data_IF_638349175287
#
_entry.id   IF_638349175287
#
_cell.length_a   1.000
_cell.length_b   1.000
_cell.length_c   1.000
_cell.angle_alpha   90.00
_cell.angle_beta   90.00
_cell.angle_gamma   90.00
#
_symmetry.space_group_name_H-M   'P 1'
#
loop_
_entity.id
_entity.type
_entity.pdbx_description
1 polymer ?
#
# COMPACT_ATOMS: atom_id res chain seq x y z
N UNK A 1 12.44 66.65 69.61
CA UNK A 1 11.26 65.92 70.22
C UNK A 1 10.07 64.78 69.59
N UNK A 2 10.23 63.94 70.16
CA UNK A 2 9.04 62.52 69.82
C UNK A 2 9.76 61.82 68.81
N UNK A 3 10.09 60.93 69.31
CA UNK A 3 10.63 59.20 69.10
C UNK A 3 9.41 58.38 68.28
N UNK A 4 9.96 57.70 67.52
CA UNK A 4 9.54 56.66 66.72
C UNK A 4 8.39 55.94 67.22
N UNK A 5 7.58 54.86 65.93
CA UNK A 5 6.82 53.42 65.81
C UNK A 5 7.31 52.85 64.94
N UNK A 6 7.38 52.02 65.65
CA UNK A 6 8.30 50.24 64.96
C UNK A 6 6.91 50.00 64.33
N UNK A 7 6.66 49.81 62.70
CA UNK A 7 5.52 48.49 62.39
C UNK A 7 6.39 47.14 61.79
N UNK A 8 6.08 46.26 62.46
CA UNK A 8 6.99 45.08 61.85
C UNK A 8 6.04 44.52 60.51
N UNK A 9 7.28 43.86 60.01
CA UNK A 9 7.22 43.05 58.48
C UNK A 9 6.54 42.04 58.53
N UNK A 10 5.59 42.37 57.58
CA UNK A 10 4.62 40.76 57.27
C UNK A 10 5.10 40.27 55.99
N UNK A 11 4.88 38.89 55.96
CA UNK A 11 5.93 37.85 54.69
C UNK A 11 5.30 38.55 53.24
N UNK A 12 5.90 38.75 52.54
CA UNK A 12 4.83 38.75 50.95
C UNK A 12 4.90 37.36 50.71
N UNK A 13 3.57 36.98 50.42
CA UNK A 13 2.70 35.50 49.90
C UNK A 13 2.87 35.70 48.32
N UNK A 14 4.41 34.97 47.51
CA UNK A 14 4.72 35.21 46.29
C UNK A 14 3.28 33.75 45.91
N UNK A 15 2.33 34.45 45.37
CA UNK A 15 1.39 33.63 44.17
C UNK A 15 2.08 33.88 42.94
N UNK A 16 2.43 32.54 43.21
CA UNK A 16 2.55 31.71 41.41
C UNK A 16 1.63 31.64 41.12
N UNK A 17 1.66 32.66 39.66
CA UNK A 17 0.18 32.04 38.96
C UNK A 17 0.67 31.03 38.37
N UNK A 18 0.22 29.54 38.44
CA UNK A 18 0.28 28.72 37.52
C UNK A 18 0.08 29.52 36.34
N UNK A 19 0.16 29.52 35.07
CA UNK A 19 -0.38 29.71 33.68
C UNK A 19 -0.35 28.34 32.90
N UNK A 20 -1.93 28.02 33.34
CA UNK A 20 -2.28 26.58 32.58
C UNK A 20 -2.29 27.03 31.29
N UNK A 21 -0.42 26.35 30.34
CA UNK A 21 -0.98 26.47 28.89
C UNK A 21 -1.26 25.20 28.82
N UNK A 22 -3.16 25.34 28.12
CA UNK A 22 -3.76 24.19 27.74
C UNK A 22 -3.36 24.35 26.22
N UNK A 23 -2.12 23.21 26.18
CA UNK A 23 -1.74 23.07 24.70
C UNK A 23 -3.02 22.03 24.23
N UNK A 24 -3.80 22.42 23.50
CA UNK A 24 -4.74 21.77 22.37
C UNK A 24 -3.54 20.84 21.89
N UNK A 25 -3.25 19.35 22.47
CA UNK A 25 -2.98 18.73 21.37
C UNK A 25 -4.25 18.09 20.76
N UNK A 26 -3.94 18.91 19.42
CA UNK A 26 -4.18 18.23 17.94
C UNK A 26 -3.82 16.96 17.86
N UNK A 27 -3.92 15.86 18.54
CA UNK A 27 -3.82 14.54 18.32
C UNK A 27 -4.03 14.46 17.06
N UNK A 28 -2.99 14.39 16.18
CA UNK A 28 -3.17 13.72 14.63
C UNK A 28 -3.23 12.93 15.00
N UNK A 29 -4.60 11.60 14.02
CA UNK A 29 -4.70 10.21 14.66
C UNK A 29 -3.49 9.67 13.71
N UNK A 30 -2.81 9.12 14.88
CA UNK A 30 -1.13 8.21 14.36
C UNK A 30 -1.79 7.29 13.98
N UNK A 31 -1.21 7.12 12.44
CA UNK A 31 -1.60 5.48 12.21
C UNK A 31 -1.05 4.19 13.40
N UNK A 32 -1.63 3.76 13.56
CA UNK A 32 -1.37 2.03 14.70
C UNK A 32 -0.57 1.54 14.16
N UNK A 33 0.47 0.86 14.85
CA UNK A 33 1.11 -0.31 14.42
C UNK A 33 0.13 -1.89 13.41
N UNK A 34 -0.84 -1.55 14.05
CA UNK A 34 -1.86 -2.89 13.65
C UNK A 34 -2.51 -2.44 12.33
N UNK A 35 -2.19 -0.50 11.98
CA UNK A 35 -3.54 -0.29 10.40
C UNK A 35 -2.36 -0.82 9.52
N UNK A 36 -3.46 -0.97 8.29
CA UNK A 36 -2.65 -1.36 7.09
C UNK A 36 -3.09 -0.21 6.18
N UNK A 37 -2.81 1.16 6.05
CA UNK A 37 -3.03 2.34 5.65
C UNK A 37 -2.83 2.27 4.74
N UNK A 38 -2.26 1.27 3.41
CA UNK A 38 -1.69 1.90 2.13
C UNK A 38 -1.91 -0.07 1.28
N UNK A 39 -1.24 0.04 0.03
CA UNK A 39 -1.28 -1.30 -0.95
C UNK A 39 0.26 -1.45 -0.61
N UNK A 40 -0.02 -3.11 -0.21
CA UNK A 40 0.81 -4.08 0.54
C UNK A 40 1.60 -3.09 2.05
N UNK A 41 0.42 -2.58 2.79
CA UNK A 41 0.90 -1.88 4.03
C UNK A 41 1.47 -1.20 4.24
N UNK A 42 2.17 -0.84 5.87
CA UNK A 42 2.89 0.41 5.94
C UNK A 42 4.14 0.75 5.40
N UNK A 43 4.91 -0.14 5.16
CA UNK A 43 6.25 -0.45 4.51
C UNK A 43 5.78 -0.70 2.90
N UNK A 44 4.56 -1.09 2.64
CA UNK A 44 4.59 -1.16 0.99
C UNK A 44 5.59 -2.55 0.43
N UNK A 45 5.17 -3.59 1.76
CA UNK A 45 6.37 -4.85 1.49
C UNK A 45 5.30 -6.23 1.60
N UNK A 46 4.38 -5.73 2.18
CA UNK A 46 3.41 -6.82 2.02
C UNK A 46 3.55 -7.43 3.69
N UNK A 47 4.16 -7.57 4.29
CA UNK A 47 4.78 -8.23 6.00
C UNK A 47 3.80 -7.40 6.87
N UNK A 48 2.98 -7.97 7.60
CA UNK A 48 2.85 -7.37 8.94
C UNK A 48 3.49 -8.02 9.73
N UNK A 49 3.62 -7.18 11.28
CA UNK A 49 4.44 -7.38 11.93
C UNK A 49 3.58 -8.33 13.06
N UNK A 50 2.14 -7.96 13.17
CA UNK A 50 2.00 -8.39 14.11
C UNK A 50 1.70 -10.26 13.91
N UNK A 51 1.45 -10.39 14.75
CA UNK A 51 1.21 -12.03 15.15
C UNK A 51 -0.18 -12.23 15.46
N UNK A 52 -1.18 -13.36 15.42
CA UNK A 52 -2.78 -13.78 15.31
C UNK A 52 -3.47 -13.76 14.22
N UNK A 53 -2.97 -13.34 13.14
CA UNK A 53 -3.63 -13.89 11.98
C UNK A 53 -3.93 -14.95 11.79
N UNK A 54 -5.08 -15.89 11.42
CA UNK A 54 -5.87 -17.12 11.49
C UNK A 54 -4.77 -17.81 10.42
N UNK A 55 -4.20 -19.16 11.18
CA UNK A 55 -3.28 -19.97 10.03
C UNK A 55 -4.40 -20.82 9.25
N UNK A 56 -5.36 -20.93 10.20
CA UNK A 56 -6.41 -21.88 9.96
C UNK A 56 -7.69 -21.25 9.29
N UNK A 57 -7.87 -20.99 7.92
CA UNK A 57 -8.79 -19.88 7.40
C UNK A 57 -10.08 -21.32 6.91
N UNK A 58 -11.05 -20.75 8.14
CA UNK A 58 -12.71 -21.90 7.79
C UNK A 58 -13.80 -20.75 7.66
N UNK A 59 -14.46 -20.88 6.59
CA UNK A 59 -15.49 -19.85 5.98
C UNK A 59 -16.37 -20.19 7.52
N UNK A 60 -16.49 -21.10 7.88
CA UNK A 60 -17.49 -21.27 8.94
C UNK A 60 -17.07 -20.62 10.54
N UNK A 61 -16.20 -20.81 10.61
CA UNK A 61 -15.40 -20.70 12.03
C UNK A 61 -15.04 -19.08 12.26
N UNK A 62 -14.37 -18.79 11.21
CA UNK A 62 -13.22 -17.52 11.36
C UNK A 62 -13.73 -16.57 10.26
N UNK A 63 -14.83 -16.81 9.54
CA UNK A 63 -16.01 -15.36 8.73
C UNK A 63 -15.99 -14.50 9.54
N UNK A 64 -15.66 -13.55 10.16
CA UNK A 64 -15.81 -12.48 10.95
C UNK A 64 -17.54 -11.98 10.43
N UNK A 65 -17.15 -11.57 8.40
CA UNK A 65 -18.49 -10.68 8.17
C UNK A 65 -17.90 -11.04 6.62
N UNK A 66 -18.97 -10.71 5.88
CA UNK A 66 -18.94 -10.96 4.79
C UNK A 66 -19.77 -9.88 3.97
N UNK A 67 -19.75 -8.53 3.01
CA UNK A 67 -20.03 -7.67 2.20
C UNK A 67 -20.24 -7.47 0.91
N UNK A 68 -21.64 -7.12 0.11
CA UNK A 68 -21.34 -7.03 -0.94
C UNK A 68 -21.23 -5.79 -1.35
N UNK A 69 -20.62 -5.48 -2.90
CA UNK A 69 -19.86 -4.48 -2.93
C UNK A 69 -21.26 -3.47 -4.44
N UNK A 70 -21.21 -2.33 -4.42
CA UNK A 70 -21.34 -1.75 -5.72
C UNK A 70 -21.08 -1.95 -6.79
N UNK A 71 -20.02 -2.48 -7.31
CA UNK A 71 -19.18 -2.23 -8.23
C UNK A 71 -17.76 -3.13 -8.62
N UNK A 72 -17.25 -2.90 -9.66
CA UNK A 72 -16.32 -3.85 -10.13
C UNK A 72 -15.25 -2.69 -9.45
N UNK A 73 -14.16 -3.93 -8.69
CA UNK A 73 -12.86 -3.37 -8.14
C UNK A 73 -11.63 -3.98 -7.29
N UNK A 74 -10.45 -3.66 -8.03
CA UNK A 74 -9.27 -4.65 -7.83
C UNK A 74 -8.21 -4.33 -6.37
N UNK A 75 -8.83 -2.71 -6.12
CA UNK A 75 -8.27 -2.02 -4.85
C UNK A 75 -7.74 -3.34 -3.63
N UNK A 76 -6.79 -3.42 -3.02
CA UNK A 76 -6.74 -3.90 -1.52
C UNK A 76 -7.83 -2.98 -0.84
N UNK A 77 -7.89 -3.95 0.01
CA UNK A 77 -8.55 -3.06 1.17
C UNK A 77 -7.59 -2.76 1.77
N UNK A 78 -7.92 -1.25 2.42
CA UNK A 78 -6.89 -0.65 3.53
C UNK A 78 -7.91 -0.22 4.81
N UNK A 79 -6.66 -0.50 5.85
CA UNK A 79 -7.83 -0.61 7.46
C UNK A 79 -6.76 0.47 7.92
N UNK A 80 -7.37 1.48 8.57
CA UNK A 80 -7.09 2.38 9.37
C UNK A 80 -8.47 2.92 10.61
N UNK A 81 -7.96 2.37 11.90
CA UNK A 81 -8.56 2.11 13.01
C UNK A 81 -9.44 1.05 12.77
N UNK A 82 -10.75 1.61 13.24
CA UNK A 82 -12.31 0.48 12.99
C UNK A 82 -12.93 0.71 11.46
N UNK A 83 -11.95 1.61 10.50
CA UNK A 83 -12.29 1.69 9.39
C UNK A 83 -11.79 0.88 8.34
N UNK A 84 -12.69 0.42 7.36
CA UNK A 84 -11.56 -0.36 6.04
C UNK A 84 -12.36 0.67 5.12
N UNK A 85 -11.07 1.09 4.24
CA UNK A 85 -11.88 1.83 2.59
C UNK A 85 -11.80 0.66 1.48
N UNK A 86 -12.17 0.65 0.37
CA UNK A 86 -11.94 0.36 -0.77
C UNK A 86 -12.88 1.39 -2.25
N UNK A 87 -11.87 1.01 -2.91
CA UNK A 87 -12.81 1.80 -4.47
C UNK A 87 -13.70 0.93 -4.85
N UNK A 88 -14.39 1.20 -6.08
CA UNK A 88 -15.19 1.06 -6.38
C UNK A 88 -15.52 1.67 -8.12
N UNK A 89 -15.79 1.04 -9.28
CA UNK A 89 -16.29 1.56 -10.11
C UNK A 89 -17.48 0.90 -10.73
N UNK A 90 -18.51 1.55 -11.14
CA UNK A 90 -19.91 1.08 -11.87
C UNK A 90 -20.09 1.97 -13.06
N UNK A 91 -21.65 1.88 -13.21
CA UNK A 91 -21.90 2.01 -14.80
C UNK A 91 -21.30 1.08 -16.22
N UNK A 92 -22.01 1.16 -17.22
CA UNK A 92 -21.62 0.63 -18.69
C UNK A 92 -20.06 0.60 -19.09
N UNK A 93 -19.54 1.83 -18.64
CA UNK A 93 -18.36 2.36 -18.98
C UNK A 93 -17.83 2.60 -17.92
N UNK A 94 -17.52 2.12 -16.53
CA UNK A 94 -17.18 2.03 -15.55
C UNK A 94 -16.49 3.53 -14.96
N UNK A 95 -17.48 4.93 -15.60
CA UNK A 95 -17.41 5.64 -14.96
C UNK A 95 -18.41 6.53 -14.34
N UNK A 96 -18.85 5.70 -12.81
CA UNK A 96 -18.87 6.14 -11.55
C UNK A 96 -17.89 5.71 -10.82
N UNK A 97 -17.38 6.21 -9.92
CA UNK A 97 -16.06 6.71 -8.81
C UNK A 97 -16.92 6.28 -7.89
N UNK A 98 -16.42 4.89 -7.19
CA UNK A 98 -16.96 4.93 -5.77
C UNK A 98 -15.76 5.15 -4.07
N UNK A 99 -15.37 5.73 -3.63
CA UNK A 99 -14.52 5.20 -2.09
C UNK A 99 -16.24 5.07 -1.20
N UNK A 100 -15.67 4.33 -0.91
CA UNK A 100 -16.67 3.27 -0.05
C UNK A 100 -15.75 3.02 1.61
N UNK A 101 -16.72 3.51 2.65
CA UNK A 101 -15.61 2.90 3.88
C UNK A 101 -16.85 2.17 4.68
N UNK A 102 -15.92 1.28 5.51
CA UNK A 102 -16.89 0.13 5.85
C UNK A 102 -16.16 -0.05 7.45
N UNK A 103 -17.24 0.03 8.44
CA UNK A 103 -16.79 -0.75 10.02
C UNK A 103 -15.65 -1.81 10.10
N UNK A 104 -14.85 -2.11 10.74
CA UNK A 104 -14.07 -3.49 10.39
C UNK A 104 -14.09 -4.29 11.27
N UNK A 105 -14.94 -3.68 12.42
CA UNK A 105 -15.79 -4.40 13.50
C UNK A 105 -17.17 -5.43 13.05
N UNK A 106 -18.23 -4.85 11.89
CA UNK A 106 -18.84 -5.47 11.72
C UNK A 106 -19.44 -5.40 10.30
N UNK A 107 -18.84 -5.09 9.07
CA UNK A 107 -18.79 -4.46 7.93
C UNK A 107 -20.00 -3.61 7.35
N UNK A 108 -20.78 -3.17 8.46
CA UNK A 108 -21.61 -2.05 8.01
C UNK A 108 -20.99 -0.72 7.23
N UNK A 109 -21.75 -0.17 6.20
CA UNK A 109 -21.46 0.56 5.57
C UNK A 109 -21.27 1.86 6.60
N UNK A 110 -20.64 2.93 6.68
CA UNK A 110 -20.08 3.85 7.57
C UNK A 110 -20.82 4.96 6.57
N UNK A 111 -20.06 4.95 5.28
CA UNK A 111 -20.17 6.14 4.09
C UNK A 111 -20.17 5.73 2.95
N UNK A 112 -20.34 5.96 1.99
CA UNK A 112 -20.14 6.24 0.47
C UNK A 112 -20.06 7.29 -0.52
N UNK A 113 -18.72 7.61 -1.31
CA UNK A 113 -18.91 9.13 -2.04
C UNK A 113 -18.71 8.80 -3.54
N UNK A 114 -19.49 9.25 -3.68
CA UNK A 114 -19.57 9.25 -5.68
C UNK A 114 -18.87 10.42 -6.48
N UNK A 115 -17.84 10.29 -7.79
CA UNK A 115 -17.76 10.86 -8.05
C UNK A 115 -18.02 10.47 -9.58
N UNK A 116 -17.85 11.43 -10.95
CA UNK A 116 -17.44 11.31 -12.32
C UNK A 116 -16.63 10.86 -12.74
N UNK A 117 -15.60 10.24 -13.31
CA UNK A 117 -14.62 10.45 -14.19
C UNK A 117 -14.57 11.51 -15.04
N UNK A 118 -13.34 11.94 -15.16
CA UNK A 118 -12.99 13.19 -15.84
C UNK A 118 -12.57 12.65 -16.60
N UNK A 119 -11.50 11.42 -16.88
CA UNK A 119 -10.62 11.33 -17.95
C UNK A 119 -11.20 9.90 -18.45
N UNK A 120 -10.36 9.57 -19.46
CA UNK A 120 -10.35 7.89 -19.55
C UNK A 120 -11.04 6.73 -19.04
N UNK A 121 -12.00 5.91 -19.20
CA UNK A 121 -12.27 4.69 -18.29
C UNK A 121 -12.27 3.14 -19.05
N UNK A 122 -11.01 3.66 -20.16
CA UNK A 122 -10.86 2.38 -20.78
C UNK A 122 -9.43 1.63 -20.32
N UNK A 123 -9.89 0.16 -19.80
CA UNK A 123 -8.70 -0.69 -19.54
C UNK A 123 -8.74 -2.05 -19.73
N UNK A 124 -8.17 -2.61 -19.65
CA UNK A 124 -7.58 -4.05 -19.96
C UNK A 124 -8.78 -5.16 -19.28
N UNK A 125 -9.35 -5.90 -19.83
CA UNK A 125 -10.11 -6.85 -19.38
C UNK A 125 -10.13 -7.29 -17.75
N UNK A 126 -9.06 -7.76 -17.61
CA UNK A 126 -8.65 -8.09 -16.52
C UNK A 126 -8.31 -7.15 -15.33
N UNK A 127 -8.29 -5.85 -15.46
CA UNK A 127 -7.97 -4.50 -14.45
C UNK A 127 -9.32 -3.99 -14.78
N UNK A 128 -9.64 -2.51 -13.84
CA UNK A 128 -10.96 -1.81 -13.46
C UNK A 128 -10.89 -0.31 -13.57
N UNK A 129 -11.36 0.33 -13.06
CA UNK A 129 -10.97 1.85 -12.93
C UNK A 129 -11.10 2.12 -12.16
N UNK A 130 -11.34 1.35 -10.71
CA UNK A 130 -10.92 1.60 -9.30
C UNK A 130 -9.88 0.41 -9.22
N UNK A 131 -8.62 -0.03 -10.13
CA UNK A 131 -7.57 -1.18 -9.85
C UNK A 131 -6.64 -0.42 -8.95
N UNK A 132 -6.43 1.14 -8.58
CA UNK A 132 -5.42 1.60 -7.81
C UNK A 132 -6.13 1.04 -6.05
N UNK A 133 -5.26 0.82 -5.45
CA UNK A 133 -5.61 1.05 -4.22
C UNK A 133 -5.29 2.50 -3.40
N UNK A 134 -6.77 2.62 -2.50
CA UNK A 134 -6.76 3.69 -1.89
C UNK A 134 -5.54 3.64 -0.74
N UNK A 135 -4.97 4.89 0.04
CA UNK A 135 -4.00 4.94 1.33
C UNK A 135 -4.63 5.86 1.81
N UNK A 136 -4.05 5.85 3.20
CA UNK A 136 -4.21 7.08 4.20
C UNK A 136 -3.37 7.08 5.14
N UNK A 137 -3.26 8.66 5.94
CA UNK A 137 -2.02 9.08 6.67
C UNK A 137 -2.49 9.31 7.95
N UNK A 138 -3.95 8.45 8.11
CA UNK A 138 -4.13 8.50 9.63
C UNK A 138 -5.60 9.82 9.69
N UNK A 139 -5.44 10.25 9.14
CA UNK A 139 -6.40 10.82 8.90
C UNK A 139 -7.31 11.82 7.79
N UNK A 140 -6.70 11.17 6.58
CA UNK A 140 -7.54 11.32 5.60
C UNK A 140 -7.17 9.87 4.64
N UNK A 141 -8.44 9.90 3.68
CA UNK A 141 -7.78 8.93 2.61
C UNK A 141 -7.99 9.95 1.49
N UNK A 142 -6.78 9.18 0.54
CA UNK A 142 -7.08 9.59 -0.63
C UNK A 142 -7.22 8.64 -1.80
N UNK A 143 -7.61 8.14 -2.69
CA UNK A 143 -8.00 7.62 -3.72
C UNK A 143 -7.12 8.00 -5.50
N UNK A 144 -6.92 7.09 -5.98
CA UNK A 144 -6.30 7.67 -7.57
C UNK A 144 -7.34 6.19 -8.11
N UNK A 145 -7.96 6.48 -9.88
CA UNK A 145 -8.53 6.06 -10.73
C UNK A 145 -8.29 5.71 -11.52
N UNK A 146 -7.79 4.73 -12.49
CA UNK A 146 -6.88 4.42 -13.63
C UNK A 146 -8.19 5.73 -14.97
N UNK A 147 -9.22 5.96 -14.35
CA UNK A 147 -9.28 7.46 -15.15
C UNK A 147 -8.27 8.72 -14.82
N UNK A 148 -7.46 8.73 -14.12
CA UNK A 148 -6.48 9.89 -13.44
C UNK A 148 -7.36 11.00 -13.37
N UNK A 149 -7.97 10.67 -12.29
CA UNK A 149 -9.00 11.19 -11.27
C UNK A 149 -8.34 10.92 -9.85
N UNK A 150 -7.81 11.92 -8.87
CA UNK A 150 -7.23 11.39 -7.20
C UNK A 150 -8.19 12.26 -6.67
N UNK A 151 -9.05 11.90 -5.27
CA UNK A 151 -9.75 12.64 -4.33
C UNK A 151 -8.75 11.92 -3.15
N UNK A 152 -9.13 13.25 -2.26
CA UNK A 152 -8.93 13.07 -0.69
C UNK A 152 -9.98 13.47 -0.13
N UNK A 153 -10.30 12.91 0.98
CA UNK A 153 -11.23 12.35 1.96
C UNK A 153 -10.97 12.91 3.13
N UNK A 154 -11.43 13.47 4.08
CA UNK A 154 -11.73 12.81 5.59
C UNK A 154 -12.16 11.56 5.96
N UNK A 155 -11.64 10.88 6.98
CA UNK A 155 -12.46 9.85 7.50
C UNK A 155 -13.38 9.81 7.77
N UNK A 156 -14.29 10.42 7.62
CA UNK A 156 -15.88 10.89 7.68
C UNK A 156 -16.56 10.58 6.41
N UNK A 157 -15.67 10.99 5.31
CA UNK A 157 -15.98 10.96 3.88
C UNK A 157 -16.34 12.60 3.30
N UNK A 158 -16.23 13.78 4.40
CA UNK A 158 -15.90 14.85 3.83
C UNK A 158 -15.39 15.18 2.25
N UNK A 159 -15.24 15.57 1.24
CA UNK A 159 -14.08 16.23 0.19
C UNK A 159 -13.59 17.34 0.60
N UNK A 160 -12.27 16.84 1.29
CA UNK A 160 -11.24 17.97 1.09
C UNK A 160 -10.77 18.46 0.09
N UNK A 161 -10.29 17.63 -1.30
CA UNK A 161 -10.26 17.98 -2.93
C UNK A 161 -10.53 16.64 -3.57
N UNK A 162 -11.04 17.57 -5.12
CA UNK A 162 -10.70 16.40 -6.38
C UNK A 162 -10.17 16.77 -7.45
N UNK A 163 -9.47 16.49 -7.92
CA UNK A 163 -8.34 16.26 -9.27
C UNK A 163 -8.73 15.59 -10.22
N UNK A 164 -8.74 15.86 -11.53
CA UNK A 164 -8.88 15.10 -12.81
C UNK A 164 -7.72 15.81 -14.10
N UNK A 165 -6.28 14.98 -13.03
CA UNK A 165 -4.73 14.98 -13.82
C UNK A 165 -5.37 14.80 -15.06
N UNK A 166 -5.89 14.38 -15.58
CA UNK A 166 -5.83 13.65 -16.83
C UNK A 166 -6.42 15.21 -18.00
N UNK A 167 -7.02 16.12 -17.19
CA UNK A 167 -7.11 17.56 -17.65
C UNK A 167 -5.79 18.15 -17.82
N UNK A 168 -5.23 18.09 -16.38
CA UNK A 168 -3.89 18.89 -16.66
C UNK A 168 -2.93 18.33 -17.12
N UNK A 169 -2.96 16.89 -17.68
CA UNK A 169 -1.63 16.17 -18.36
C UNK A 169 -2.67 15.17 -19.11
N UNK A 170 -3.10 15.57 -20.29
CA UNK A 170 -4.01 14.87 -21.27
C UNK A 170 -3.87 13.81 -21.81
N UNK A 171 -2.23 13.94 -22.18
CA UNK A 171 -1.54 12.58 -22.85
C UNK A 171 -1.17 11.69 -22.15
N UNK A 172 -1.21 11.84 -20.71
CA UNK A 172 -0.95 10.64 -19.46
C UNK A 172 -2.20 9.72 -19.52
N UNK A 173 -2.47 8.96 -20.72
CA UNK A 173 -3.57 7.91 -20.97
C UNK A 173 -3.07 6.64 -21.10
N UNK A 174 -3.43 5.59 -20.89
CA UNK A 174 -2.87 4.21 -21.12
C UNK A 174 -3.80 3.80 -21.36
N UNK A 175 -4.05 3.34 -22.51
CA UNK A 175 -5.10 2.03 -23.16
C UNK A 175 -5.55 0.92 -22.34
N UNK A 176 -4.13 0.25 -21.43
CA UNK A 176 -4.63 -0.87 -20.79
C UNK A 176 -5.25 -0.55 -19.58
N UNK A 177 -5.39 0.85 -19.38
CA UNK A 177 -5.78 1.63 -17.79
C UNK A 177 -4.20 1.46 -16.70
N UNK A 178 -4.70 2.22 -15.35
CA UNK A 178 -3.46 2.97 -14.54
C UNK A 178 -4.02 1.18 -13.30
N UNK A 179 -2.60 0.99 -12.73
CA UNK A 179 -3.19 0.17 -11.79
C UNK A 179 -1.90 0.38 -10.38
N UNK A 180 -0.91 1.47 -10.71
CA UNK A 180 -0.08 1.54 -9.62
C UNK A 180 -0.90 2.70 -8.43
N UNK A 181 -0.72 1.75 -7.07
CA UNK A 181 -1.64 2.06 -6.75
C UNK A 181 -0.15 3.54 -5.98
N UNK A 182 -1.27 4.29 -5.03
CA UNK A 182 -0.72 5.72 -4.67
C UNK A 182 0.20 5.61 -3.44
N UNK A 183 0.97 6.31 -3.06
CA UNK A 183 2.12 6.38 -1.44
C UNK A 183 1.92 7.26 -0.67
N UNK A 184 1.22 7.61 0.36
CA UNK A 184 1.54 8.71 1.32
C UNK A 184 3.24 8.89 2.00
N UNK A 185 3.58 9.69 1.41
CA UNK A 185 4.91 10.10 2.42
C UNK A 185 5.20 11.51 2.61
N UNK A 186 5.59 12.01 3.58
CA UNK A 186 6.28 13.30 3.68
C UNK A 186 5.30 14.51 3.08
N UNK A 187 3.91 14.08 3.82
CA UNK A 187 2.72 15.02 3.26
C UNK A 187 2.33 15.58 2.00
N UNK A 188 2.54 14.51 1.21
CA UNK A 188 2.26 14.26 -0.19
C UNK A 188 1.52 13.17 -0.62
N UNK A 189 0.63 12.74 -1.40
CA UNK A 189 0.50 11.17 -2.21
C UNK A 189 1.34 11.60 -3.82
N UNK A 190 2.16 10.54 -3.52
CA UNK A 190 2.73 10.33 -4.62
C UNK A 190 2.25 8.87 -5.73
N UNK A 191 2.03 10.16 -6.82
CA UNK A 191 1.01 9.08 -8.30
C UNK A 191 2.21 9.31 -9.13
N UNK A 192 2.76 7.75 -9.58
CA UNK A 192 3.24 7.34 -10.49
C UNK A 192 2.49 7.30 -11.87
N UNK A 193 2.61 7.80 -12.83
CA UNK A 193 1.45 7.84 -13.87
C UNK A 193 2.41 7.25 -15.34
N UNK A 194 2.53 6.47 -15.62
CA UNK A 194 3.85 6.12 -17.23
C UNK A 194 3.07 5.71 -18.29
N UNK A 195 3.17 6.33 -19.45
CA UNK A 195 1.95 5.86 -20.74
C UNK A 195 3.07 5.93 -21.93
N UNK A 196 2.76 5.51 -23.09
CA UNK A 196 3.52 5.74 -23.99
C UNK A 196 3.56 7.32 -24.35
N UNK A 197 2.75 7.93 -24.27
CA UNK A 197 2.49 9.38 -24.88
C UNK A 197 3.26 10.74 -23.73
N UNK A 198 3.37 10.07 -22.32
CA UNK A 198 3.59 11.04 -21.39
C UNK A 198 3.64 9.91 -19.87
N UNK A 199 5.11 10.49 -19.25
CA UNK A 199 5.19 9.78 -18.24
C UNK A 199 5.74 10.86 -16.70
N UNK A 200 5.12 10.52 -15.75
CA UNK A 200 5.64 11.65 -14.70
C UNK A 200 5.59 10.41 -13.37
N UNK A 201 5.87 11.15 -12.34
CA UNK A 201 5.61 10.64 -11.03
C UNK A 201 5.42 12.28 -10.29
N UNK A 202 3.98 12.63 -9.92
CA UNK A 202 3.92 13.58 -9.17
C UNK A 202 3.58 13.41 -7.54
N UNK A 203 3.78 14.56 -6.58
CA UNK A 203 3.48 14.57 -5.26
C UNK A 203 2.47 15.73 -5.43
N UNK A 204 1.32 15.11 -4.95
CA UNK A 204 0.11 15.89 -4.50
C UNK A 204 0.04 16.26 -2.90
N UNK A 205 0.21 17.76 -2.45
CA UNK A 205 0.12 18.07 -1.29
C UNK A 205 -1.35 17.13 -0.80
N UNK A 206 -1.38 17.02 0.51
CA UNK A 206 -2.65 16.55 0.82
C UNK A 206 -3.70 17.19 1.42
N UNK A 207 -3.47 18.67 1.70
CA UNK A 207 -3.97 19.18 2.21
C UNK A 207 -4.97 20.25 1.32
N UNK A 208 -4.05 20.44 -0.21
CA UNK A 208 -4.68 21.30 -1.16
C UNK A 208 -4.86 20.12 -2.70
N UNK A 209 -4.08 19.42 -2.42
CA UNK A 209 -4.55 18.80 -3.84
C UNK A 209 -3.43 19.17 -4.89
N UNK A 210 -2.40 20.26 -4.79
CA UNK A 210 -1.61 20.76 -5.97
C UNK A 210 -0.76 19.92 -6.01
N UNK A 211 0.23 20.14 -7.27
CA UNK A 211 1.31 19.69 -6.73
C UNK A 211 2.87 20.66 -6.61
N UNK A 212 2.91 19.65 -5.49
CA UNK A 212 4.45 20.55 -4.47
C UNK A 212 5.58 19.99 -5.65
N UNK A 213 5.30 18.94 -6.63
CA UNK A 213 6.35 18.85 -7.40
C UNK A 213 5.93 17.78 -8.35
N UNK A 214 7.03 17.68 -9.61
CA UNK A 214 6.59 16.69 -10.64
C UNK A 214 7.68 16.35 -11.50
N UNK A 215 8.48 14.92 -11.66
CA UNK A 215 9.85 14.68 -12.25
C UNK A 215 9.10 13.89 -13.84
N UNK A 216 10.12 13.59 -14.40
CA UNK A 216 9.80 13.10 -15.82
C UNK A 216 10.31 11.75 -15.76
N UNK A 217 9.32 11.18 -16.11
CA UNK A 217 9.45 9.52 -16.40
C UNK A 217 9.28 8.76 -17.36
N UNK A 218 9.70 7.58 -17.74
CA UNK A 218 10.14 6.95 -18.91
C UNK A 218 8.73 7.20 -19.65
N UNK A 219 8.26 7.37 -21.18
CA UNK A 219 7.33 7.20 -22.06
C UNK A 219 7.42 5.45 -22.27
N UNK A 220 6.88 4.65 -21.32
CA UNK A 220 6.11 3.59 -21.48
C UNK A 220 5.51 2.95 -20.59
N UNK A 221 4.74 2.04 -20.84
CA UNK A 221 3.71 1.95 -20.38
C UNK A 221 4.31 0.84 -18.84
N UNK A 222 3.80 1.58 -17.24
CA UNK A 222 4.36 1.15 -16.21
C UNK A 222 3.29 0.62 -14.89
N UNK A 223 3.07 -0.05 -14.56
CA UNK A 223 2.22 -0.79 -13.66
C UNK A 223 2.33 -0.67 -12.17
N UNK A 224 3.80 -0.48 -11.92
CA UNK A 224 3.98 -0.53 -10.66
C UNK A 224 3.93 0.52 -9.56
N UNK A 225 3.49 -0.03 -8.06
CA UNK A 225 3.11 1.34 -7.85
C UNK A 225 4.66 1.63 -7.05
N UNK A 226 4.77 2.82 -6.12
CA UNK A 226 5.63 2.96 -5.35
C UNK A 226 5.90 2.60 -4.02
N UNK A 227 6.96 2.15 -3.52
CA UNK A 227 7.58 1.70 -2.38
C UNK A 227 8.14 2.82 -1.09
N UNK A 228 8.11 1.79 -0.15
CA UNK A 228 8.49 2.77 0.59
C UNK A 228 9.86 2.51 1.53
N UNK A 229 10.81 2.80 1.55
CA UNK A 229 12.12 2.34 2.12
C UNK A 229 12.64 3.23 3.32
N UNK A 230 12.93 2.96 4.44
CA UNK A 230 12.73 3.43 5.67
C UNK A 230 14.98 2.78 6.08
N UNK A 231 15.59 3.60 5.72
CA UNK A 231 17.67 3.36 5.88
C UNK A 231 17.84 5.31 6.33
N UNK A 232 18.59 5.05 7.67
CA UNK A 232 19.42 5.73 7.97
C UNK A 232 18.97 7.05 8.64
N UNK A 233 17.29 6.52 9.21
CA UNK A 233 16.02 7.80 9.37
C UNK A 233 15.35 8.03 8.49
N UNK A 234 15.41 7.88 7.58
CA UNK A 234 15.00 8.48 6.49
C UNK A 234 14.01 7.59 5.62
N UNK A 235 13.04 8.30 5.33
CA UNK A 235 12.08 7.71 4.33
C UNK A 235 12.64 7.96 2.74
N UNK A 236 11.79 7.32 1.93
CA UNK A 236 12.44 7.04 0.18
C UNK A 236 11.64 6.35 -0.24
N UNK A 237 10.60 6.70 -0.92
CA UNK A 237 9.81 6.40 -2.17
C UNK A 237 10.77 5.78 -3.30
N UNK A 238 10.75 4.78 -3.78
CA UNK A 238 11.33 3.76 -4.39
C UNK A 238 10.50 3.82 -5.91
N UNK A 239 10.80 4.63 -6.98
CA UNK A 239 9.91 4.14 -8.26
C UNK A 239 10.93 2.82 -9.20
N UNK A 240 9.96 2.09 -9.60
CA UNK A 240 10.20 1.12 -10.20
C UNK A 240 9.74 1.14 -11.54
N UNK A 241 10.63 1.31 -12.86
CA UNK A 241 10.59 1.57 -14.41
C UNK A 241 11.18 0.48 -15.09
N UNK A 242 10.56 0.56 -16.19
CA UNK A 242 11.59 -0.58 -17.36
C UNK A 242 12.77 0.04 -17.70
N UNK A 243 13.50 1.59 -17.25
CA UNK A 243 14.04 2.06 -17.42
C UNK A 243 15.24 1.72 -15.77
N UNK A 244 14.90 1.54 -15.09
CA UNK A 244 15.21 1.42 -13.77
C UNK A 244 14.57 1.10 -12.13
N UNK A 245 15.53 1.55 -10.87
CA UNK A 245 14.72 2.21 -10.06
C UNK A 245 15.16 3.22 -9.48
N UNK A 246 15.01 4.35 -9.12
CA UNK A 246 15.04 5.70 -8.49
C UNK A 246 14.23 5.97 -7.36
N UNK A 247 15.42 6.24 -6.05
CA UNK A 247 14.35 7.23 -4.70
C UNK A 247 14.40 8.45 -4.96
N UNK A 248 13.52 8.67 -4.61
CA UNK A 248 13.49 10.19 -4.42
C UNK A 248 12.87 10.58 -2.78
N UNK A 249 12.94 11.69 -2.21
CA UNK A 249 12.49 12.44 -1.05
C UNK A 249 11.01 12.28 -1.16
N UNK A 250 10.19 12.27 -0.37
CA UNK A 250 8.37 12.15 -0.83
C UNK A 250 8.19 13.63 -0.65
N UNK A 251 8.70 14.56 0.22
CA UNK A 251 8.46 15.85 0.23
C UNK A 251 8.46 16.85 -0.78
N UNK A 252 9.76 16.73 -1.25
CA UNK A 252 10.22 17.16 -2.29
C UNK A 252 10.61 17.03 -3.90
N UNK A 253 10.16 15.30 -3.91
CA UNK A 253 10.50 14.96 -5.38
C UNK A 253 11.95 14.94 -5.70
N UNK A 254 13.50 15.54 -5.03
CA UNK A 254 14.42 15.30 -5.14
C UNK A 254 14.76 14.04 -5.62
N UNK A 255 15.51 13.71 -6.24
CA UNK A 255 16.31 12.47 -6.07
C UNK A 255 17.48 11.70 -5.35
N UNK A 256 17.71 11.29 -5.10
CA UNK A 256 18.21 10.57 -4.42
C UNK A 256 19.52 9.58 -4.56
N UNK A 257 18.92 8.48 -5.29
CA UNK A 257 19.75 7.95 -6.51
C UNK A 257 19.06 7.04 -7.55
N UNK A 258 19.71 7.04 -8.52
CA UNK A 258 19.12 6.30 -9.70
C UNK A 258 19.86 4.95 -10.35
N UNK A 259 19.29 3.73 -10.59
CA UNK A 259 19.63 2.83 -11.09
C UNK A 259 19.91 2.38 -12.58
N UNK A 260 20.67 2.21 -13.50
CA UNK A 260 20.29 1.99 -14.78
C UNK A 260 19.98 0.69 -14.97
N UNK A 261 19.48 -0.42 -13.91
CA UNK A 261 19.53 -1.48 -14.38
C UNK A 261 17.52 -1.66 -14.45
N UNK A 262 16.91 -2.03 -15.53
CA UNK A 262 15.77 -1.95 -15.73
C UNK A 262 14.66 -2.79 -15.23
N UNK A 263 13.76 -2.34 -14.38
CA UNK A 263 12.69 -2.77 -13.67
C UNK A 263 11.63 -3.95 -14.74
N UNK A 264 10.71 -4.58 -14.28
CA UNK A 264 9.62 -4.77 -14.66
C UNK A 264 8.51 -3.94 -14.47
N UNK A 265 7.57 -4.06 -15.57
CA UNK A 265 6.59 -2.96 -15.68
C UNK A 265 5.40 -3.37 -15.06
N UNK A 266 5.12 -4.62 -14.14
CA UNK A 266 4.21 -5.20 -13.96
C UNK A 266 4.17 -5.41 -11.84
N UNK A 267 5.51 -6.39 -11.82
CA UNK A 267 5.70 -6.92 -10.37
C UNK A 267 6.03 -4.94 -9.46
N UNK A 268 5.86 -5.22 -8.87
CA UNK A 268 6.33 -3.45 -7.86
C UNK A 268 7.83 -4.62 -7.46
N UNK A 269 8.82 -3.14 -6.68
CA UNK A 269 9.91 -3.58 -5.87
C UNK A 269 9.23 -4.07 -4.59
N UNK A 270 10.33 -5.06 -3.57
CA UNK A 270 10.05 -5.26 -2.59
C UNK A 270 11.51 -4.71 -1.69
N UNK A 271 10.92 -4.33 -0.26
CA UNK A 271 12.44 -3.76 0.68
C UNK A 271 12.16 -4.86 2.12
N UNK A 272 13.17 -4.73 2.68
CA UNK A 272 13.30 -5.76 3.78
C UNK A 272 15.09 -5.52 4.35
N UNK A 273 14.66 -4.22 5.43
CA UNK A 273 15.76 -3.86 6.16
C UNK A 273 16.83 -2.79 4.20
N UNK A 274 18.01 -3.05 4.84
CA UNK A 274 18.81 -2.19 3.54
C UNK A 274 18.49 -3.07 2.46
N UNK A 275 17.67 -4.13 2.29
CA UNK A 275 17.78 -5.38 0.67
C UNK A 275 16.53 -4.13 0.16
N UNK A 276 16.87 -3.95 -1.09
CA UNK A 276 15.95 -3.59 -2.18
C UNK A 276 15.71 -5.04 -3.52
N UNK A 277 14.90 -5.61 -3.55
CA UNK A 277 14.31 -6.38 -4.93
C UNK A 277 13.55 -5.63 -5.95
N UNK A 278 14.24 -5.88 -6.56
CA UNK A 278 14.21 -5.50 -8.42
C UNK A 278 13.58 -6.42 -8.95
N UNK A 279 12.06 -6.49 -9.51
CA UNK A 279 12.27 -7.53 -10.47
C UNK A 279 12.25 -7.08 -12.09
N UNK A 280 13.17 -8.07 -12.74
CA UNK A 280 13.33 -7.68 -13.84
C UNK A 280 13.19 -8.29 -14.68
N UNK A 281 13.35 -8.34 -16.41
CA UNK A 281 12.82 -9.40 -17.27
C UNK A 281 13.55 -10.63 -17.11
N UNK A 282 14.66 -10.04 -16.40
CA UNK A 282 15.37 -11.64 -16.06
C UNK A 282 15.40 -12.55 -14.96
N UNK A 283 15.08 -11.77 -14.46
CA UNK A 283 14.34 -12.74 -12.38
C UNK A 283 14.39 -11.61 -11.70
N UNK A 284 15.01 -11.70 -10.62
CA UNK A 284 14.96 -10.90 -9.33
C UNK A 284 16.43 -10.28 -9.32
N UNK A 285 16.81 -8.81 -9.04
CA UNK A 285 17.99 -8.34 -8.57
C UNK A 285 17.73 -7.54 -7.30
N UNK A 286 18.60 -8.09 -6.28
CA UNK A 286 18.81 -7.42 -5.43
C UNK A 286 19.98 -6.47 -4.87
N UNK A 287 19.79 -5.44 -4.26
CA UNK A 287 20.76 -4.16 -4.39
C UNK A 287 20.52 -3.79 -3.11
N UNK A 288 21.79 -3.28 -2.27
CA UNK A 288 22.06 -2.97 -0.90
C UNK A 288 22.01 -1.38 -0.60
N UNK A 289 20.58 -0.68 -0.15
CA UNK A 289 20.94 0.47 -0.03
C UNK A 289 21.52 0.77 1.28
N UNK A 290 22.98 1.78 1.09
CA UNK A 290 23.50 2.31 2.10
C UNK A 290 22.52 3.89 2.69
N UNK A 291 22.80 4.38 3.89
CA UNK A 291 22.35 5.21 4.39
C UNK A 291 22.50 6.33 3.92
N UNK A 292 23.38 6.41 3.01
CA UNK A 292 23.86 7.82 2.01
C UNK A 292 23.31 7.75 0.41
N UNK A 293 23.50 9.46 0.07
CA UNK A 293 22.87 9.56 -1.37
C UNK A 293 23.28 8.20 -2.11
N UNK A 294 24.40 7.30 -2.21
CA UNK A 294 24.97 6.70 -3.36
C UNK A 294 24.42 5.73 -4.19
N UNK A 295 24.12 5.95 -5.03
CA UNK A 295 23.51 4.70 -6.02
C UNK A 295 23.86 3.17 -5.28
N UNK A 296 22.67 2.60 -4.83
CA UNK A 296 22.66 1.28 -4.44
C UNK A 296 23.64 0.07 -5.32
N UNK A 297 24.31 -0.52 -4.12
CA UNK A 297 25.16 -1.67 -5.15
C UNK A 297 24.02 -2.75 -5.27
N UNK A 298 24.25 -3.65 -6.62
CA UNK A 298 23.83 -4.95 -7.02
C UNK A 298 24.77 -5.90 -6.24
N UNK A 299 24.11 -6.60 -5.58
CA UNK A 299 24.98 -7.80 -4.67
C UNK A 299 24.53 -8.94 -5.56
N UNK A 300 23.11 -9.24 -5.68
CA UNK A 300 23.32 -10.36 -6.55
C UNK A 300 22.21 -9.97 -7.61
N UNK A 301 21.87 -10.96 -8.50
CA UNK A 301 21.14 -11.18 -9.85
C UNK A 301 20.75 -12.73 -9.93
N UNK A 302 19.51 -13.20 -9.75
CA UNK A 302 18.85 -14.42 -10.16
C UNK A 302 17.91 -14.94 -10.80
N UNK A 303 18.10 -15.59 -12.12
CA UNK A 303 16.92 -15.89 -12.99
C UNK A 303 16.08 -16.94 -12.55
N UNK A 304 16.33 -17.48 -11.32
CA UNK A 304 15.93 -18.89 -10.69
C UNK A 304 14.86 -17.75 -10.09
N UNK A 305 14.47 -16.99 -9.38
CA UNK A 305 13.96 -15.99 -8.81
C UNK A 305 12.44 -15.25 -9.88
N UNK A 306 11.65 -15.71 -10.41
CA UNK A 306 11.05 -14.64 -11.21
C UNK A 306 9.46 -14.67 -10.43
N UNK A 307 9.21 -13.02 -10.30
CA UNK A 307 8.00 -12.92 -10.45
C UNK A 307 7.00 -12.91 -11.44
N UNK A 308 5.61 -12.91 -11.50
CA UNK A 308 4.15 -12.85 -12.46
C UNK A 308 4.36 -11.80 -11.93
N UNK A 309 2.83 -11.50 -12.40
CA UNK A 309 1.93 -10.37 -12.08
C UNK A 309 2.22 -10.16 -10.40
N UNK A 310 2.22 -10.75 -9.60
CA UNK A 310 2.44 -10.89 -8.37
C UNK A 310 3.49 -10.06 -8.45
N UNK A 311 3.74 -9.14 -7.01
CA UNK A 311 5.41 -8.50 -6.49
C UNK A 311 5.88 -9.52 -5.66
N UNK A 312 7.36 -9.65 -5.61
CA UNK A 312 7.94 -10.12 -4.76
C UNK A 312 7.60 -10.14 -2.74
N UNK A 313 7.83 -11.01 -2.27
CA UNK A 313 7.93 -10.51 -0.94
C UNK A 313 9.31 -11.09 -0.21
N UNK A 314 9.74 -9.92 0.88
CA UNK A 314 10.72 -10.99 1.57
C UNK A 314 10.23 -11.27 3.00
N UNK A 315 10.37 -12.04 3.52
CA UNK A 315 10.10 -12.72 5.02
C UNK A 315 11.15 -13.05 5.73
N UNK A 316 11.61 -12.15 6.93
CA UNK A 316 13.30 -12.93 7.42
C UNK A 316 14.10 -13.14 6.60
N UNK A 317 14.91 -13.52 6.48
CA UNK A 317 16.40 -13.94 5.71
C UNK A 317 15.88 -14.85 3.97
N UNK A 318 14.49 -14.63 4.04
CA UNK A 318 14.00 -15.24 2.49
C UNK A 318 13.34 -14.43 1.64
N UNK A 319 13.35 -14.36 0.86
CA UNK A 319 12.77 -13.53 -0.17
C UNK A 319 11.57 -14.34 -1.70
N UNK A 320 10.61 -14.50 -1.57
CA UNK A 320 9.48 -15.19 -2.20
C UNK A 320 9.11 -14.54 -3.76
N UNK A 321 9.12 -15.27 -4.70
CA UNK A 321 8.30 -14.98 -6.08
C UNK A 321 7.63 -15.92 -6.00
N UNK A 322 6.24 -15.23 -6.66
CA UNK A 322 5.36 -16.12 -7.18
C UNK A 322 4.88 -16.51 -8.97
N UNK A 323 5.05 -16.71 -9.71
CA UNK A 323 4.22 -17.34 -10.77
C UNK A 323 3.19 -16.88 -11.49
N UNK A 324 2.33 -16.28 -12.45
CA UNK A 324 1.38 -16.62 -12.66
C UNK A 324 0.41 -17.54 -13.05
N UNK A 325 1.81 -18.99 -13.09
CA UNK A 325 0.86 -20.19 -13.24
C UNK A 325 0.94 -20.55 -11.89
N UNK A 326 1.22 -20.23 -10.63
CA UNK A 326 1.19 -20.71 -9.20
C UNK A 326 2.59 -21.48 -8.50
N UNK A 327 3.70 -21.11 -9.44
CA UNK A 327 5.17 -21.28 -8.58
C UNK A 327 5.51 -20.67 -7.50
N UNK A 328 5.30 -20.84 -6.74
CA UNK A 328 5.75 -20.04 -5.24
C UNK A 328 7.44 -21.02 -5.31
N UNK A 329 8.35 -19.43 -5.18
CA UNK A 329 9.73 -20.05 -5.50
C UNK A 329 10.24 -19.10 -4.38
N UNK A 330 11.00 -20.05 -3.22
CA UNK A 330 11.73 -19.54 -1.68
C UNK A 330 13.61 -19.52 -2.33
N UNK A 331 13.71 -17.94 -2.16
CA UNK A 331 15.29 -17.86 -2.15
C UNK A 331 15.97 -17.05 -1.14
N UNK A 332 17.24 -17.26 -1.23
CA UNK A 332 17.89 -16.64 0.04
C UNK A 332 17.82 -15.00 -0.01
N UNK A 333 17.61 -13.90 0.69
CA UNK A 333 17.46 -12.99 0.32
C UNK A 333 19.20 -12.46 0.84
N UNK A 334 20.32 -13.04 1.35
CA UNK A 334 21.34 -12.60 0.60
C UNK A 334 22.08 -13.07 -0.16
N UNK A 335 22.18 -14.08 -0.80
CA UNK A 335 22.71 -14.67 -1.99
C UNK A 335 22.13 -15.10 -2.97
N UNK A 336 20.38 -14.93 -3.03
CA UNK A 336 19.66 -14.93 -4.09
C UNK A 336 19.56 -16.89 -4.72
N UNK A 337 20.25 -17.41 -3.96
CA UNK A 337 19.84 -19.05 -4.38
C UNK A 337 18.98 -19.36 -4.29
N UNK A 338 18.16 -20.29 -5.00
CA UNK A 338 16.77 -20.68 -4.60
C UNK A 338 16.70 -21.70 -3.65
N UNK A 339 16.01 -21.78 -2.67
CA UNK A 339 16.15 -22.42 -1.70
C UNK A 339 15.16 -24.05 -1.81
N UNK A 340 14.02 -23.66 -1.91
CA UNK A 340 12.94 -24.49 -2.46
C UNK A 340 11.98 -23.82 -4.13
N UNK A 341 10.66 -24.70 -4.07
CA UNK A 341 9.83 -24.34 -5.40
C UNK A 341 8.69 -25.37 -4.70
N UNK A 342 7.37 -24.54 -4.17
CA UNK A 342 6.05 -25.17 -4.14
C UNK A 342 4.85 -25.14 -5.20
N UNK A 343 4.25 -26.32 -5.93
CA UNK A 343 3.41 -25.53 -6.83
C UNK A 343 1.71 -25.19 -5.70
N UNK A 344 1.20 -24.01 -6.00
CA UNK A 344 0.30 -23.74 -5.15
C UNK A 344 -1.29 -24.14 -6.54
N UNK A 345 -2.14 -23.59 -6.15
CA UNK A 345 -3.17 -23.73 -6.84
C UNK A 345 -3.47 -22.11 -7.59
N UNK A 346 -3.14 -22.08 -8.65
CA UNK A 346 -3.13 -21.01 -9.41
C UNK A 346 -4.59 -20.65 -10.92
N UNK A 347 -4.53 -19.52 -11.23
CA UNK A 347 -3.38 -18.63 -11.21
C UNK A 347 -3.36 -17.65 -10.28
N UNK A 348 -2.46 -17.27 -10.64
CA UNK A 348 -2.10 -15.54 -9.95
C UNK A 348 -1.80 -14.39 -10.23
N UNK A 349 -2.42 -13.29 -10.02
CA UNK A 349 -2.45 -11.98 -9.84
C UNK A 349 -2.54 -11.15 -8.68
N UNK A 350 -2.81 -11.54 -8.02
CA UNK A 350 -2.98 -10.82 -6.46
C UNK A 350 -1.22 -11.55 -5.91
N UNK A 351 -0.94 -9.83 -5.40
CA UNK A 351 0.66 -10.64 -4.41
C UNK A 351 0.03 -10.74 -3.06
N UNK A 352 1.25 -11.93 -2.64
CA UNK A 352 1.17 -12.20 -1.20
C UNK A 352 1.28 -11.69 -0.20
N UNK A 353 1.11 -11.84 1.09
CA UNK A 353 1.09 -11.01 2.21
C UNK A 353 1.19 -12.21 3.32
N UNK A 354 1.80 -11.54 4.30
CA UNK A 354 2.49 -12.47 5.44
C UNK A 354 2.40 -11.59 6.36
N UNK A 355 2.64 -12.64 7.54
CA UNK A 355 2.08 -12.42 9.00
C UNK A 355 3.23 -13.41 9.49
N UNK A 356 4.36 -12.98 10.35
CA UNK A 356 5.28 -13.95 11.00
C UNK A 356 5.92 -14.30 9.63
N UNK A 357 5.50 -16.41 9.93
CA UNK A 357 6.63 -16.68 9.04
C UNK A 357 5.33 -17.85 7.96
N UNK A 358 3.67 -17.11 8.08
CA UNK A 358 3.25 -17.91 7.13
C UNK A 358 2.59 -16.78 5.91
N UNK A 359 2.33 -17.30 4.84
CA UNK A 359 2.36 -16.37 3.73
C UNK A 359 1.16 -16.95 3.06
N UNK A 360 -0.01 -15.76 2.89
CA UNK A 360 -1.51 -15.92 2.26
C UNK A 360 -1.60 -15.28 0.53
N UNK A 361 -1.51 -16.43 0.09
CA UNK A 361 -1.93 -16.29 -1.36
C UNK A 361 -2.94 -16.79 -1.98
N UNK A 362 -3.79 -15.79 -2.54
CA UNK A 362 -4.70 -15.82 -3.38
C UNK A 362 -5.32 -16.07 -4.43
N UNK A 363 -5.68 -17.13 -5.27
CA UNK A 363 -5.61 -17.48 -6.60
C UNK A 363 -6.62 -16.52 -7.16
N UNK A 364 -6.66 -16.32 -8.49
CA UNK A 364 -7.46 -15.55 -9.67
C UNK A 364 -9.11 -16.36 -9.13
N UNK A 365 -8.79 -17.84 -9.29
CA UNK A 365 -9.83 -18.97 -8.87
C UNK A 365 -10.84 -18.55 -6.98
N UNK A 366 -10.11 -17.79 -6.41
CA UNK A 366 -10.96 -17.62 -5.13
C UNK A 366 -10.06 -18.30 -4.66
N UNK A 367 -9.33 -19.74 -4.59
CA UNK A 367 -8.61 -19.74 -3.69
C UNK A 367 -7.19 -19.42 -2.73
N UNK A 368 -7.71 -19.46 -1.64
CA UNK A 368 -6.89 -18.54 -0.68
C UNK A 368 -6.04 -19.86 0.05
N UNK A 369 -4.93 -19.66 -0.21
CA UNK A 369 -4.05 -20.92 0.66
C UNK A 369 -2.46 -19.95 1.46
N UNK A 370 -2.74 -20.68 2.75
CA UNK A 370 -1.61 -20.23 3.66
C UNK A 370 -0.39 -21.32 3.97
N UNK A 371 1.20 -20.74 3.56
CA UNK A 371 2.15 -21.89 3.37
C UNK A 371 2.79 -21.51 4.46
N UNK A 372 3.61 -22.48 5.14
CA UNK A 372 4.57 -22.07 6.30
C UNK A 372 5.66 -22.37 5.38
N UNK A 373 5.93 -20.67 5.58
CA UNK A 373 7.35 -20.94 5.14
C UNK A 373 8.87 -21.24 5.58
N UNK A 374 8.02 -21.26 6.74
CA UNK A 374 9.39 -21.90 8.32
C UNK A 374 10.10 -23.24 7.91
N UNK A 375 9.38 -24.13 7.26
CA UNK A 375 9.82 -25.33 6.55
C UNK A 375 10.51 -25.50 5.79
N UNK A 376 11.45 -26.70 5.33
CA UNK A 376 12.87 -26.38 4.80
C UNK A 376 12.31 -26.44 3.00
N UNK A 377 10.77 -27.05 2.73
CA UNK A 377 10.35 -27.04 1.17
C UNK A 377 8.88 -26.17 1.26
N UNK A 378 9.17 -25.50 2.01
CA UNK A 378 7.34 -24.74 2.47
C UNK A 378 6.59 -25.80 2.27
N UNK A 379 5.49 -25.43 3.01
CA UNK A 379 3.97 -26.38 3.24
C UNK A 379 2.70 -25.67 2.89
N UNK A 380 1.63 -26.26 2.38
CA UNK A 380 0.67 -25.89 2.21
C UNK A 380 0.10 -26.04 3.51
N UNK A 381 -0.66 -25.24 4.91
CA UNK A 381 -0.99 -26.13 6.28
C UNK A 381 -2.28 -25.71 5.86
N UNK A 382 -2.89 -24.54 5.11
CA UNK A 382 -4.41 -24.73 4.66
C UNK A 382 -4.78 -23.96 3.51
N UNK A 383 -6.03 -24.33 3.04
CA UNK A 383 -7.05 -23.93 2.07
C UNK A 383 -8.31 -23.37 2.56
N UNK A 384 -8.71 -22.34 1.92
CA UNK A 384 -10.39 -21.36 1.56
C UNK A 384 -10.92 -21.42 0.12
N UNK A 385 -11.69 -22.12 -0.46
CA UNK A 385 -12.43 -21.32 -1.16
C UNK A 385 -13.50 -20.18 -1.15
N UNK A 386 -13.17 -19.01 -1.58
CA UNK A 386 -13.75 -18.13 -1.76
C UNK A 386 -14.93 -18.05 -2.93
N UNK A 387 -14.96 -18.90 -3.37
CA UNK A 387 -15.75 -18.97 -4.91
C UNK A 387 -16.22 -18.05 -5.49
N UNK A 388 -15.01 -16.95 -5.55
CA UNK A 388 -14.71 -16.26 -6.89
C UNK A 388 -13.91 -15.50 -7.26
N UNK A 389 -13.86 -15.14 -8.27
CA UNK A 389 -12.43 -14.37 -8.89
C UNK A 389 -11.95 -13.42 -7.79
N UNK A 390 -10.87 -13.16 -7.93
CA UNK A 390 -9.58 -12.42 -7.02
C UNK A 390 -9.04 -12.35 -7.66
N UNK A 391 -8.53 -10.51 -7.96
CA UNK A 391 -7.30 -10.13 -8.47
C UNK A 391 -6.78 -9.45 -7.17
N UNK A 392 -7.11 -8.95 -6.38
CA UNK A 392 -6.78 -7.76 -5.50
C UNK A 392 -5.88 -8.25 -4.51
N UNK A 393 -5.08 -7.82 -4.31
CA UNK A 393 -3.61 -8.45 -2.98
C UNK A 393 -4.57 -8.28 -1.57
N UNK A 394 -4.33 -9.44 -0.43
CA UNK A 394 -5.18 -9.32 0.35
C UNK A 394 -4.61 -8.26 1.47
N UNK A 395 -5.22 -7.98 2.39
CA UNK A 395 -4.14 -6.92 3.73
C UNK A 395 -4.64 -7.47 4.66
N UNK A 396 -3.89 -7.11 6.07
CA UNK A 396 -4.10 -7.98 7.40
C UNK A 396 -3.70 -7.09 8.37
N UNK A 397 -4.92 -6.93 9.17
CA UNK A 397 -5.17 -5.82 10.05
C UNK A 397 -5.29 -6.45 11.40
N UNK A 398 -5.34 -6.24 12.55
CA UNK A 398 -5.40 -6.74 14.01
C UNK A 398 -5.79 -8.16 14.18
N UNK A 399 -5.09 -8.73 13.53
CA UNK A 399 -5.37 -10.80 13.81
C UNK A 399 -6.38 -10.77 13.06
N UNK A 400 -6.55 -10.18 11.53
CA UNK A 400 -7.25 -10.44 10.68
C UNK A 400 -6.58 -10.41 9.32
N UNK A 401 -7.39 -10.95 8.10
CA UNK A 401 -7.10 -11.11 6.96
C UNK A 401 -8.33 -10.43 6.07
N UNK A 402 -7.98 -9.68 4.86
CA UNK A 402 -9.16 -9.30 4.08
C UNK A 402 -9.22 -9.82 2.79
N UNK A 403 -9.95 -10.06 2.30
CA UNK A 403 -10.28 -10.57 0.98
C UNK A 403 -11.08 -10.05 0.18
N UNK A 404 -10.84 -9.31 -1.24
CA UNK A 404 -12.20 -8.64 -1.96
C UNK A 404 -11.91 -9.08 -3.67
N UNK A 405 -13.02 -9.91 -4.01
CA UNK A 405 -13.70 -9.50 -5.35
C UNK A 405 -13.90 -8.27 -5.59
N UNK A 406 -14.54 -8.67 -6.87
CA UNK A 406 -15.44 -7.74 -7.77
C UNK A 406 -16.55 -6.94 -6.83
N UNK A 407 -17.21 -8.54 -6.88
CA UNK A 407 -18.59 -8.41 -5.88
C UNK A 407 -18.49 -8.12 -4.22
N UNK A 408 -17.63 -8.66 -3.89
CA UNK A 408 -17.22 -8.66 -2.35
C UNK A 408 -16.05 -8.64 -1.66
N UNK A 409 -16.44 -8.18 -0.28
CA UNK A 409 -15.62 -7.79 0.90
C UNK A 409 -15.49 -9.08 1.44
N UNK A 410 -14.57 -9.70 1.99
CA UNK A 410 -14.78 -10.40 3.25
C UNK A 410 -13.63 -10.32 4.30
N UNK A 411 -14.00 -10.51 5.64
CA UNK A 411 -13.00 -10.78 6.80
C UNK A 411 -13.14 -11.68 7.17
N UNK A 412 -11.98 -12.28 7.63
CA UNK A 412 -11.10 -13.59 8.48
C UNK A 412 -10.63 -13.38 9.27
N UNK A 413 -10.81 -13.85 10.88
CA UNK A 413 -10.06 -13.31 11.74
C UNK A 413 -10.95 -13.72 13.13
N UNK A 414 -10.77 -13.42 14.34
CA UNK A 414 -11.46 -13.49 15.79
C UNK A 414 -12.56 -12.37 15.13
N UNK A 415 -13.99 -12.90 15.51
CA UNK A 415 -14.84 -11.75 15.78
C UNK A 415 -14.14 -10.72 16.98
N UNK A 416 -14.79 -9.84 16.26
CA UNK A 416 -14.67 -8.24 16.99
C UNK A 416 -15.61 -8.80 18.38
N UNK A 417 -15.30 -9.15 19.61
CA UNK A 417 -15.91 -9.05 21.09
C UNK A 417 -16.44 -7.39 20.83
#
# INVERSE_FOLDING_TARGET
MISPLNLSAFPARSQVRAVLVASALLSAAALRAEDWPQFRGPLCNGVSEEGGVPVSIDAGRQMAWKIDLPGRGLSSPIIVGDRVFITCSSGPRQQRLHVICFSASNGSKLWERQFWATGRTMCFPKTCVAAPSPASDGSRVVAIFSSNDAVCLDLEGNLIWFRGLGRDYPNASNSLGLSSSLLLSGGVAIVQVESQAEGFTIGLDLQTGLNRWRIERPHKPNWTSPILVRIGGRELAVLVSSAGASAIEPATGKVVWETASGGSSVPSGAASGDLLFVPTPRGLTAMLIGPTNATPKQIWESSRLRAGTPSPIAVGEKVLTLSDGGILTCGSSSTGERLWQLRLKGPFSATPVASGHYLYCVSEKGVAQVIDVSKPEGEVVNELDLGETILSTPSISRGSIYFRSDARLWKLGKPSV
#
